data_IF_062679298494
#
_entry.id   IF_062679298494
#
_cell.length_a   1.000
_cell.length_b   1.000
_cell.length_c   1.000
_cell.angle_alpha   90.00
_cell.angle_beta   90.00
_cell.angle_gamma   90.00
#
_symmetry.space_group_name_H-M   'P 1'
#
loop_
_entity.id
_entity.type
_entity.pdbx_description
1 polymer ?
#
# COMPACT_ATOMS: atom_id res chain seq x y z
N UNK A 1 -99.57 15.13 -28.43
CA UNK A 1 -99.46 16.33 -27.12
C UNK A 1 -98.91 15.74 -25.68
N UNK A 2 -97.80 16.61 -25.30
CA UNK A 2 -97.63 16.47 -23.63
C UNK A 2 -97.14 15.63 -23.35
N UNK A 3 -95.92 15.28 -21.87
CA UNK A 3 -95.26 15.89 -21.15
C UNK A 3 -94.04 15.77 -20.03
N UNK A 4 -92.94 16.45 -20.17
CA UNK A 4 -92.29 16.50 -19.04
C UNK A 4 -92.20 14.94 -18.10
N UNK A 5 -90.76 14.99 -17.09
CA UNK A 5 -90.23 14.80 -15.58
C UNK A 5 -89.40 13.61 -15.37
N UNK A 6 -87.88 14.09 -15.56
CA UNK A 6 -86.74 13.88 -14.32
C UNK A 6 -87.14 12.67 -13.12
N UNK A 7 -86.31 12.32 -13.22
CA UNK A 7 -85.41 11.08 -11.96
C UNK A 7 -84.46 10.85 -11.92
N UNK A 8 -83.64 11.16 -10.99
CA UNK A 8 -82.07 11.78 -10.67
C UNK A 8 -81.68 10.90 -9.04
N UNK A 9 -80.45 9.85 -9.02
CA UNK A 9 -79.79 9.73 -7.92
C UNK A 9 -78.33 9.25 -8.27
N UNK A 10 -77.14 9.59 -7.90
CA UNK A 10 -76.67 9.40 -6.17
C UNK A 10 -76.56 7.81 -6.02
N UNK A 11 -74.98 7.52 -5.92
CA UNK A 11 -73.79 7.72 -5.75
C UNK A 11 -73.05 6.85 -5.29
N UNK A 12 -71.57 6.91 -5.60
CA UNK A 12 -70.35 8.12 -5.76
C UNK A 12 -68.83 7.19 -5.85
N UNK A 13 -67.77 7.59 -6.12
CA UNK A 13 -66.38 7.66 -5.19
C UNK A 13 -64.96 8.50 -6.02
N UNK A 14 -64.85 9.30 -5.70
CA UNK A 14 -63.50 10.10 -5.86
C UNK A 14 -62.29 9.69 -6.37
N UNK A 15 -61.44 11.02 -7.41
CA UNK A 15 -60.29 10.82 -7.17
C UNK A 15 -59.68 12.13 -7.89
N UNK A 16 -59.04 13.36 -7.32
CA UNK A 16 -58.38 14.31 -7.55
C UNK A 16 -57.60 13.84 -8.60
N UNK A 17 -57.28 15.20 -9.61
CA UNK A 17 -56.59 15.14 -10.85
C UNK A 17 -55.82 16.82 -11.26
N UNK A 18 -55.28 17.23 -10.06
CA UNK A 18 -54.65 18.38 -10.54
C UNK A 18 -52.83 18.51 -10.58
N UNK A 19 -52.88 18.46 -11.65
CA UNK A 19 -50.81 18.73 -11.98
C UNK A 19 -51.06 18.41 -13.49
N UNK A 20 -50.38 20.14 -14.22
CA UNK A 20 -49.69 19.73 -15.32
C UNK A 20 -48.06 19.96 -15.35
N UNK A 21 -47.50 18.69 -15.21
CA UNK A 21 -45.71 18.82 -15.26
C UNK A 21 -45.17 19.88 -16.36
N UNK A 22 -43.99 20.66 -15.62
CA UNK A 22 -43.70 21.97 -15.91
C UNK A 22 -42.20 21.25 -16.92
N UNK A 23 -42.51 20.33 -18.05
CA UNK A 23 -41.16 20.31 -18.88
C UNK A 23 -41.66 20.53 -20.35
N UNK A 24 -43.08 21.38 -20.82
CA UNK A 24 -42.62 21.48 -21.86
C UNK A 24 -42.50 23.26 -22.84
N UNK A 25 -41.03 23.59 -22.43
CA UNK A 25 -40.62 24.63 -22.80
C UNK A 25 -39.08 24.37 -22.74
N UNK A 26 -38.38 23.44 -23.93
CA UNK A 26 -37.44 23.33 -24.52
C UNK A 26 -37.29 23.42 -25.94
N UNK A 27 -36.96 24.72 -26.70
CA UNK A 27 -36.51 24.46 -27.99
C UNK A 27 -34.97 23.46 -28.55
N UNK A 28 -35.08 23.43 -29.44
CA UNK A 28 -34.87 22.07 -30.29
C UNK A 28 -32.82 22.68 -29.85
N UNK A 29 -32.58 24.17 -30.22
CA UNK A 29 -31.14 24.58 -30.10
C UNK A 29 -30.68 23.92 -28.53
N UNK A 30 -30.96 23.63 -27.79
CA UNK A 30 -30.68 23.40 -26.36
C UNK A 30 -30.49 22.01 -25.74
N UNK A 31 -31.08 21.47 -26.79
CA UNK A 31 -30.93 19.95 -26.71
C UNK A 31 -29.66 19.27 -27.54
N UNK A 32 -29.62 20.04 -28.47
CA UNK A 32 -28.61 20.22 -29.65
C UNK A 32 -27.13 20.78 -28.86
N UNK A 33 -27.19 21.31 -28.29
CA UNK A 33 -25.96 21.95 -27.86
C UNK A 33 -25.43 21.01 -26.33
N UNK A 34 -26.54 20.35 -25.69
CA UNK A 34 -26.59 19.71 -24.61
C UNK A 34 -26.10 18.17 -25.03
N UNK A 35 -26.53 17.74 -25.98
CA UNK A 35 -25.87 16.40 -26.61
C UNK A 35 -24.49 16.55 -27.18
N UNK A 36 -24.07 17.24 -27.66
CA UNK A 36 -22.87 17.51 -28.40
C UNK A 36 -21.91 18.39 -26.97
N UNK A 37 -22.08 18.59 -26.01
CA UNK A 37 -20.91 19.33 -25.20
C UNK A 37 -20.85 17.67 -23.83
N UNK A 38 -22.18 16.68 -23.40
CA UNK A 38 -22.22 15.21 -23.69
C UNK A 38 -20.89 14.41 -24.44
N UNK A 39 -21.67 14.57 -25.51
CA UNK A 39 -20.56 13.52 -26.67
C UNK A 39 -18.97 14.17 -25.95
N UNK A 40 -18.22 15.58 -26.18
CA UNK A 40 -17.21 16.22 -26.09
C UNK A 40 -17.06 15.90 -24.17
N UNK A 41 -17.40 15.89 -23.14
CA UNK A 41 -17.19 15.26 -22.34
C UNK A 41 -16.43 13.74 -22.11
N UNK A 42 -17.84 13.42 -22.44
CA UNK A 42 -17.32 11.63 -22.68
C UNK A 42 -15.99 10.93 -23.31
N UNK A 43 -15.86 11.95 -24.59
CA UNK A 43 -14.56 11.80 -25.28
C UNK A 43 -13.62 11.94 -24.58
N UNK A 44 -13.49 12.98 -23.99
CA UNK A 44 -12.59 13.85 -23.32
C UNK A 44 -11.93 12.55 -21.80
N UNK A 45 -13.19 12.18 -20.80
CA UNK A 45 -12.89 10.97 -20.17
C UNK A 45 -12.27 10.12 -20.75
N UNK A 46 -12.73 9.40 -21.89
CA UNK A 46 -12.35 7.94 -22.68
C UNK A 46 -10.72 8.44 -23.01
N UNK A 47 -10.52 9.36 -23.52
CA UNK A 47 -9.15 9.68 -23.97
C UNK A 47 -7.99 9.40 -22.50
N UNK A 48 -8.76 10.00 -21.46
CA UNK A 48 -7.75 10.46 -20.22
C UNK A 48 -7.80 9.12 -20.13
N UNK A 49 -8.84 8.22 -19.74
CA UNK A 49 -8.81 7.00 -19.55
C UNK A 49 -7.68 5.57 -20.18
N UNK A 50 -7.87 5.77 -21.83
CA UNK A 50 -7.06 5.09 -22.03
C UNK A 50 -5.43 5.25 -22.27
N UNK A 51 -5.09 7.01 -22.14
CA UNK A 51 -3.86 7.43 -21.57
C UNK A 51 -3.17 6.91 -20.71
N UNK A 52 -4.17 6.40 -19.29
CA UNK A 52 -3.86 6.30 -18.08
C UNK A 52 -3.66 4.88 -18.34
N UNK A 53 -4.31 3.73 -18.87
CA UNK A 53 -3.80 2.41 -18.97
C UNK A 53 -2.92 1.70 -19.86
N UNK A 54 -2.49 2.87 -21.56
CA UNK A 54 -1.19 3.03 -22.31
C UNK A 54 -0.18 2.95 -20.88
N UNK A 55 -0.33 4.33 -20.18
CA UNK A 55 0.82 4.61 -19.56
C UNK A 55 1.43 3.20 -18.10
N UNK A 56 0.33 3.00 -17.71
CA UNK A 56 0.08 1.72 -16.97
C UNK A 56 1.14 0.79 -17.53
N UNK A 57 0.87 -0.13 -18.73
CA UNK A 57 0.94 -0.91 -19.53
C UNK A 57 2.48 -0.11 -20.51
N UNK A 58 3.08 0.77 -19.90
CA UNK A 58 4.50 0.94 -20.70
C UNK A 58 5.54 0.89 -19.64
N UNK A 59 4.84 1.46 -17.83
CA UNK A 59 5.64 0.95 -17.23
C UNK A 59 5.79 -0.69 -16.71
N UNK A 60 5.07 -1.19 -17.19
CA UNK A 60 4.92 -2.56 -16.84
C UNK A 60 6.05 -3.52 -17.79
N UNK A 61 5.77 -3.03 -19.06
CA UNK A 61 6.83 -3.35 -20.34
C UNK A 61 8.39 -3.11 -20.03
N UNK A 62 8.24 -1.21 -19.65
CA UNK A 62 9.69 -1.24 -18.80
C UNK A 62 10.66 -2.17 -17.98
N UNK A 63 9.38 -2.09 -16.68
CA UNK A 63 9.89 -2.90 -15.86
C UNK A 63 10.22 -4.21 -16.10
N UNK A 64 9.21 -5.17 -17.25
CA UNK A 64 9.65 -6.47 -17.52
C UNK A 64 11.35 -6.49 -18.58
N UNK A 65 11.90 -5.07 -19.20
CA UNK A 65 13.11 -5.04 -19.99
C UNK A 65 13.78 -5.16 -19.20
N UNK A 66 14.47 -4.46 -17.85
CA UNK A 66 14.97 -4.39 -17.18
C UNK A 66 15.43 -5.97 -16.10
N UNK A 67 14.11 -6.78 -15.83
CA UNK A 67 14.41 -7.93 -14.87
C UNK A 67 15.16 -8.82 -15.75
N UNK A 68 15.72 -8.71 -17.01
CA UNK A 68 16.36 -10.00 -18.02
C UNK A 68 17.96 -10.14 -17.86
N UNK A 69 18.85 -8.68 -17.07
CA UNK A 69 20.10 -8.53 -17.24
C UNK A 69 20.51 -9.50 -16.16
N UNK A 70 20.69 -10.40 -15.88
CA UNK A 70 21.76 -11.39 -15.30
C UNK A 70 23.04 -11.11 -15.15
N UNK A 71 23.57 -10.14 -13.70
CA UNK A 71 24.90 -9.66 -14.21
C UNK A 71 25.69 -11.40 -13.50
N UNK A 72 26.31 -11.30 -14.59
CA UNK A 72 27.18 -13.30 -13.92
C UNK A 72 28.90 -12.75 -13.45
N UNK A 73 28.64 -12.43 -12.28
CA UNK A 73 29.86 -12.02 -11.82
C UNK A 73 30.94 -13.11 -11.66
N UNK A 74 32.32 -13.05 -11.95
CA UNK A 74 33.57 -13.94 -11.93
C UNK A 74 33.68 -14.55 -10.71
N UNK A 75 34.26 -15.89 -10.51
CA UNK A 75 34.72 -16.19 -9.29
C UNK A 75 35.91 -15.49 -8.65
N UNK A 76 35.18 -14.96 -7.28
CA UNK A 76 37.01 -14.20 -6.89
C UNK A 76 37.85 -15.52 -5.94
N UNK A 77 39.44 -15.46 -7.25
CA UNK A 77 39.86 -16.28 -6.38
C UNK A 77 41.04 -15.85 -5.01
N UNK A 78 40.97 -16.25 -4.02
CA UNK A 78 41.63 -16.00 -2.89
C UNK A 78 42.91 -15.95 -3.03
N UNK A 79 43.99 -15.07 -2.71
CA UNK A 79 45.63 -14.80 -2.51
C UNK A 79 46.22 -15.57 -1.87
N UNK A 80 46.74 -16.91 -1.89
CA UNK A 80 47.93 -17.55 -1.66
C UNK A 80 48.07 -17.41 0.25
N UNK A 81 48.27 -18.47 1.29
CA UNK A 81 48.73 -18.67 2.38
C UNK A 81 49.81 -17.82 2.80
N UNK A 82 49.97 -17.82 4.15
CA UNK A 82 51.10 -17.10 5.46
C UNK A 82 51.64 -18.36 5.82
N UNK A 83 53.27 -18.30 6.41
CA UNK A 83 53.79 -19.64 7.01
C UNK A 83 53.04 -19.60 8.21
N UNK A 84 53.50 -20.97 8.92
CA UNK A 84 53.53 -21.65 10.13
C UNK A 84 54.65 -20.85 11.02
N UNK A 85 54.42 -20.14 12.00
CA UNK A 85 55.17 -19.98 12.97
C UNK A 85 54.72 -20.22 14.59
N UNK A 86 54.93 -21.55 14.94
CA UNK A 86 54.41 -21.88 16.34
C UNK A 86 55.70 -20.78 17.22
N UNK A 87 54.75 -20.21 18.01
CA UNK A 87 55.49 -19.65 19.69
C UNK A 87 54.45 -19.94 21.03
N UNK A 88 55.02 -19.88 22.08
CA UNK A 88 54.31 -20.48 23.14
C UNK A 88 52.69 -19.93 23.39
N UNK A 89 52.14 -21.08 23.91
CA UNK A 89 50.69 -20.65 24.78
C UNK A 89 50.70 -19.38 25.74
N UNK A 90 50.34 -18.33 26.14
CA UNK A 90 49.69 -17.45 26.91
C UNK A 90 48.50 -17.18 27.27
N UNK A 91 47.87 -17.65 28.73
CA UNK A 91 46.57 -17.86 28.67
C UNK A 91 45.87 -16.12 28.30
N UNK A 92 45.39 -15.75 27.20
CA UNK A 92 44.63 -14.94 26.82
C UNK A 92 42.60 -15.02 26.85
N UNK A 93 42.22 -14.66 27.81
CA UNK A 93 40.49 -15.08 28.17
C UNK A 93 40.07 -13.68 26.61
N UNK A 94 40.16 -14.62 25.36
CA UNK A 94 40.48 -13.74 24.26
C UNK A 94 38.07 -13.61 24.28
N UNK A 95 37.65 -12.60 24.58
CA UNK A 95 36.03 -12.38 24.45
C UNK A 95 35.83 -12.30 22.78
N UNK A 96 34.90 -13.25 22.75
CA UNK A 96 33.99 -13.41 21.87
C UNK A 96 33.79 -12.12 20.94
N UNK A 97 33.78 -12.39 19.33
CA UNK A 97 34.17 -11.73 18.51
C UNK A 97 32.68 -10.27 18.21
N UNK A 98 32.86 -9.46 18.47
CA UNK A 98 31.92 -8.43 18.73
C UNK A 98 30.54 -8.53 17.64
N UNK A 99 29.95 -9.51 17.33
CA UNK A 99 29.31 -9.81 16.38
C UNK A 99 27.52 -9.59 16.87
N UNK A 100 27.15 -8.88 18.02
CA UNK A 100 26.37 -9.43 19.04
C UNK A 100 25.05 -8.71 18.47
N UNK A 101 25.29 -7.63 17.80
CA UNK A 101 24.61 -6.43 17.58
C UNK A 101 23.84 -5.89 15.57
N UNK A 102 24.37 -6.88 14.87
CA UNK A 102 24.00 -6.46 13.65
C UNK A 102 22.80 -7.09 12.97
N UNK A 103 21.98 -6.17 12.18
CA UNK A 103 20.76 -6.68 12.05
C UNK A 103 20.91 -7.13 10.32
N UNK A 104 19.78 -8.05 10.09
CA UNK A 104 19.95 -8.61 9.10
C UNK A 104 18.43 -8.48 8.53
N UNK A 105 18.35 -7.91 7.89
CA UNK A 105 17.07 -7.05 7.14
C UNK A 105 16.52 -7.31 6.15
N UNK A 106 15.51 -7.76 4.91
CA UNK A 106 15.38 -8.28 3.91
C UNK A 106 13.61 -8.58 4.08
N UNK A 107 13.41 -7.08 2.71
CA UNK A 107 12.31 -6.75 1.92
C UNK A 107 11.45 -8.52 1.79
N UNK A 108 9.88 -8.26 2.17
CA UNK A 108 9.26 -9.39 1.75
C UNK A 108 8.11 -9.00 1.21
N UNK A 109 8.22 -9.17 -0.71
CA UNK A 109 7.20 -8.35 -1.59
C UNK A 109 5.92 -8.88 -1.41
N UNK A 110 4.71 -8.36 -1.42
CA UNK A 110 3.40 -9.11 -1.17
C UNK A 110 2.84 -9.41 -2.48
N UNK A 111 3.66 -8.93 -3.85
CA UNK A 111 3.68 -9.69 -5.27
C UNK A 111 4.66 -11.05 -5.56
N UNK A 112 5.51 -11.19 -4.77
CA UNK A 112 6.33 -12.56 -4.74
C UNK A 112 5.29 -13.68 -4.68
N UNK A 113 4.36 -13.93 -3.79
CA UNK A 113 3.62 -15.05 -4.04
C UNK A 113 2.90 -15.09 -5.21
N UNK A 114 2.67 -14.81 -6.16
CA UNK A 114 1.86 -14.71 -7.64
C UNK A 114 3.03 -15.81 -8.61
N UNK A 115 3.64 -14.96 -9.47
CA UNK A 115 4.76 -15.56 -10.69
C UNK A 115 5.80 -15.66 -10.11
N UNK A 116 6.33 -15.44 -8.81
CA UNK A 116 7.48 -15.74 -8.20
C UNK A 116 8.04 -16.92 -7.53
N UNK A 117 6.56 -17.33 -7.05
CA UNK A 117 5.65 -18.28 -6.47
C UNK A 117 6.76 -18.26 -4.77
N UNK A 118 6.85 -17.28 -4.30
CA UNK A 118 7.59 -17.12 -2.86
C UNK A 118 6.50 -16.99 -1.84
N UNK A 119 5.87 -17.76 -1.27
CA UNK A 119 5.26 -17.70 -0.15
C UNK A 119 5.82 -17.25 1.02
N UNK A 120 5.16 -16.68 2.39
CA UNK A 120 6.15 -16.60 3.62
C UNK A 120 6.54 -17.71 4.07
N UNK A 121 5.91 -18.87 3.61
CA UNK A 121 6.32 -20.43 4.31
C UNK A 121 8.23 -20.51 3.43
N UNK A 122 8.69 -20.02 2.83
CA UNK A 122 9.68 -20.19 1.85
C UNK A 122 10.94 -18.83 2.56
N UNK A 123 10.57 -18.44 3.74
CA UNK A 123 11.41 -16.90 4.33
C UNK A 123 12.27 -18.20 5.19
N UNK A 124 13.57 -18.03 5.31
CA UNK A 124 15.13 -18.63 5.85
C UNK A 124 14.86 -17.50 7.18
N UNK A 125 14.05 -17.70 8.05
CA UNK A 125 13.58 -16.79 8.90
C UNK A 125 14.71 -16.77 10.26
N UNK A 126 15.38 -17.97 10.38
CA UNK A 126 16.87 -17.62 10.94
C UNK A 126 17.76 -17.46 10.86
N UNK A 127 18.08 -16.33 9.51
CA UNK A 127 18.71 -15.66 8.73
C UNK A 127 18.73 -14.39 8.86
N UNK A 128 17.47 -13.88 9.34
CA UNK A 128 16.72 -12.59 9.09
C UNK A 128 16.63 -11.93 10.57
N UNK A 129 16.96 -10.48 10.85
CA UNK A 129 16.13 -9.76 11.91
C UNK A 129 14.87 -9.26 12.45
N UNK A 130 15.10 -9.04 10.27
CA UNK A 130 13.73 -7.87 10.40
C UNK A 130 13.09 -8.08 8.65
N UNK A 131 11.89 -8.07 8.65
CA UNK A 131 11.43 -8.38 7.70
C UNK A 131 10.49 -6.79 7.62
N UNK A 132 10.48 -6.56 5.84
CA UNK A 132 9.88 -5.21 5.65
C UNK A 132 8.83 -5.96 4.65
N UNK A 133 7.72 -5.67 5.10
CA UNK A 133 6.49 -5.81 4.28
C UNK A 133 6.16 -5.34 3.57
N UNK A 134 6.76 -5.59 1.96
CA UNK A 134 6.99 -4.78 0.95
C UNK A 134 5.27 -4.74 0.07
N UNK A 135 4.33 -3.85 -0.70
CA UNK A 135 4.33 -2.01 0.05
C UNK A 135 3.07 -1.81 0.53
N UNK A 136 2.35 -1.31 1.28
CA UNK A 136 1.34 -0.44 1.70
C UNK A 136 1.30 0.56 0.93
N UNK A 137 0.42 1.08 0.27
CA UNK A 137 0.40 2.07 -0.63
C UNK A 137 -0.34 3.59 0.23
N UNK A 138 -0.53 5.06 -0.41
CA UNK A 138 -1.40 5.87 0.10
C UNK A 138 -3.24 6.35 -0.54
N UNK A 139 -3.81 6.71 0.49
CA UNK A 139 -4.73 7.30 -0.41
C UNK A 139 -4.75 8.83 -0.41
N UNK A 140 -5.48 9.34 -1.72
CA UNK A 140 -5.00 11.21 -1.64
C UNK A 140 -6.23 12.02 -0.63
N UNK A 141 -6.33 11.32 0.39
CA UNK A 141 -6.82 11.99 1.89
C UNK A 141 -5.82 11.84 2.72
N UNK A 142 -4.62 10.85 2.63
CA UNK A 142 -3.67 10.74 3.64
C UNK A 142 -3.82 9.24 4.04
N UNK A 143 -4.45 8.45 4.17
CA UNK A 143 -4.92 7.43 4.80
C UNK A 143 -3.61 6.37 4.09
N UNK A 144 -3.28 5.63 5.42
CA UNK A 144 -2.40 4.48 4.51
C UNK A 144 -3.12 2.88 4.39
N UNK A 145 -3.21 2.07 3.38
CA UNK A 145 -3.58 1.59 2.97
C UNK A 145 -2.82 0.06 2.33
N UNK A 146 -3.80 -0.96 2.61
CA UNK A 146 -2.76 -2.37 2.21
C UNK A 146 -3.13 -2.45 0.34
N UNK A 147 -1.93 -2.93 -0.28
CA UNK A 147 -2.48 -2.80 -1.56
C UNK A 147 -2.65 -3.72 -2.07
N UNK A 148 -2.34 -5.04 -2.10
CA UNK A 148 -3.33 -6.04 -2.55
C UNK A 148 -3.73 -6.78 -1.44
N UNK A 149 -5.06 -6.69 -0.81
CA UNK A 149 -5.97 -7.20 0.13
C UNK A 149 -6.11 -8.96 0.12
N UNK A 150 -5.54 -9.37 -1.40
CA UNK A 150 -5.72 -10.56 -1.47
C UNK A 150 -4.49 -11.35 -0.89
N UNK A 151 -3.30 -11.14 -1.26
CA UNK A 151 -2.13 -11.48 -1.05
C UNK A 151 -1.89 -11.03 0.85
N UNK A 152 -2.33 -9.65 0.76
CA UNK A 152 -1.81 -9.28 2.60
C UNK A 152 -3.24 -9.86 3.27
N UNK A 153 -4.09 -10.23 3.19
CA UNK A 153 -5.23 -10.98 4.75
C UNK A 153 -6.26 -11.64 4.29
N UNK A 154 -6.23 -11.97 2.79
CA UNK A 154 -7.44 -12.66 2.59
C UNK A 154 -7.04 -14.20 1.93
N UNK A 155 -5.66 -14.63 1.23
CA UNK A 155 -5.58 -15.58 0.75
C UNK A 155 -5.14 -16.63 1.65
N UNK A 156 -6.22 -17.79 1.80
CA UNK A 156 -5.52 -18.92 2.61
C UNK A 156 -4.14 -20.05 2.55
N UNK A 157 -3.47 -20.30 3.33
CA UNK A 157 -2.31 -21.01 3.00
C UNK A 157 -2.92 -22.67 4.11
N UNK A 158 -2.25 -23.83 3.89
CA UNK A 158 -2.63 -24.55 4.30
C UNK A 158 -2.53 -25.10 5.80
N UNK A 159 -4.46 -25.03 6.19
CA UNK A 159 -3.92 -24.96 8.12
C UNK A 159 -5.28 -23.69 8.08
N UNK A 160 -5.12 -23.03 7.10
CA UNK A 160 -6.48 -22.37 7.30
C UNK A 160 -7.95 -22.82 7.27
N UNK A 161 -8.63 -21.81 7.90
CA UNK A 161 -9.97 -22.66 7.80
C UNK A 161 -11.21 -21.64 7.04
N UNK A 162 -11.61 -22.29 6.32
CA UNK A 162 -12.56 -22.03 5.12
C UNK A 162 -13.86 -21.31 6.08
N UNK A 163 -14.05 -22.29 6.76
CA UNK A 163 -15.65 -22.33 7.77
C UNK A 163 -15.87 -21.29 8.73
N UNK A 164 -14.38 -19.71 8.93
CA UNK A 164 -14.48 -19.14 9.77
C UNK A 164 -14.66 -18.04 9.48
N UNK A 165 -15.25 -16.83 10.47
CA UNK A 165 -15.48 -15.47 10.01
C UNK A 165 -14.73 -14.37 9.39
N UNK A 166 -14.60 -14.31 7.99
CA UNK A 166 -13.26 -13.95 7.53
C UNK A 166 -13.42 -12.08 7.75
N UNK A 167 -14.42 -11.45 8.50
CA UNK A 167 -14.46 -10.04 8.96
C UNK A 167 -13.40 -10.08 9.98
N UNK A 168 -13.14 -11.01 10.98
CA UNK A 168 -13.00 -11.19 12.11
C UNK A 168 -11.56 -11.78 12.35
N UNK A 169 -10.67 -12.86 11.04
CA UNK A 169 -10.16 -13.46 11.54
C UNK A 169 -8.85 -12.94 10.74
N UNK A 170 -7.94 -12.75 10.37
CA UNK A 170 -6.77 -12.62 10.01
C UNK A 170 -6.14 -13.72 9.08
N UNK A 171 -5.92 -13.52 7.56
CA UNK A 171 -5.39 -14.74 6.71
C UNK A 171 -4.21 -14.04 6.10
N UNK A 172 -4.33 -14.52 4.70
CA UNK A 172 -3.00 -13.50 3.68
C UNK A 172 -1.59 -14.01 4.09
N UNK A 173 -0.76 -13.18 4.09
CA UNK A 173 0.72 -13.16 3.95
C UNK A 173 1.44 -13.22 5.55
N UNK A 174 -0.10 -11.74 6.33
CA UNK A 174 0.08 -11.44 7.12
C UNK A 174 -0.16 -12.23 8.58
N UNK A 175 -0.74 -13.39 8.65
CA UNK A 175 -1.18 -14.29 9.77
C UNK A 175 0.21 -15.03 9.49
N UNK A 176 0.70 -15.30 8.13
CA UNK A 176 1.41 -16.61 7.61
C UNK A 176 3.04 -15.77 8.65
N UNK A 177 3.56 -14.62 8.51
CA UNK A 177 4.40 -13.66 9.24
C UNK A 177 4.26 -13.65 10.26
N UNK A 178 3.13 -13.67 11.09
CA UNK A 178 2.71 -13.62 12.54
C UNK A 178 3.11 -14.89 13.34
N UNK A 179 2.89 -15.84 12.52
CA UNK A 179 3.14 -17.27 12.66
C UNK A 179 4.38 -17.81 12.50
N UNK A 180 5.41 -17.04 11.79
CA UNK A 180 6.66 -17.24 11.63
C UNK A 180 7.21 -16.42 12.84
N UNK A 181 6.77 -15.33 13.46
CA UNK A 181 7.18 -14.43 14.31
C UNK A 181 7.36 -15.39 15.93
N UNK A 182 6.27 -16.12 15.92
CA UNK A 182 5.86 -16.92 16.85
C UNK A 182 6.80 -18.38 17.27
N UNK A 183 7.33 -18.40 15.83
CA UNK A 183 8.56 -19.83 15.80
C UNK A 183 10.07 -18.98 16.39
N UNK A 184 9.67 -17.99 15.69
CA UNK A 184 11.17 -16.82 15.54
C UNK A 184 10.97 -16.06 16.36
N UNK A 185 11.24 -15.83 17.62
CA UNK A 185 10.94 -14.70 18.69
C UNK A 185 12.11 -13.63 18.53
N UNK A 186 13.20 -13.74 17.80
CA UNK A 186 13.82 -12.66 18.01
C UNK A 186 13.75 -11.88 16.18
N UNK A 187 12.83 -12.35 15.44
CA UNK A 187 12.14 -11.85 14.20
C UNK A 187 11.51 -10.76 14.60
N UNK A 188 11.73 -9.77 13.51
CA UNK A 188 10.74 -8.69 13.69
C UNK A 188 10.58 -8.47 12.13
N UNK A 189 8.88 -7.77 12.32
CA UNK A 189 8.20 -7.66 11.42
C UNK A 189 7.57 -6.32 10.74
N UNK A 190 7.80 -5.51 10.02
CA UNK A 190 7.61 -4.01 9.82
C UNK A 190 6.82 -3.98 8.75
N UNK A 191 6.05 -2.58 8.48
CA UNK A 191 5.04 -2.53 7.43
C UNK A 191 5.60 -1.50 6.57
N UNK A 192 6.66 -1.63 5.32
CA UNK A 192 7.04 -0.74 4.44
C UNK A 192 6.06 -0.33 3.79
N UNK A 193 5.99 1.00 3.65
CA UNK A 193 4.82 2.01 3.44
C UNK A 193 5.54 2.58 2.25
N UNK A 194 4.91 2.98 0.63
CA UNK A 194 5.88 3.52 -0.52
C UNK A 194 6.49 2.70 -1.28
N UNK A 195 8.14 3.23 -0.99
CA UNK A 195 8.74 2.54 -2.49
C UNK A 195 8.56 3.58 -3.99
N UNK A 196 9.37 3.20 -4.42
CA UNK A 196 9.56 3.62 -6.23
C UNK A 196 8.24 3.91 -6.71
N UNK A 197 6.99 3.34 -6.89
CA UNK A 197 5.87 3.01 -7.71
C UNK A 197 4.67 4.04 -6.49
N UNK A 198 5.09 4.27 -5.21
CA UNK A 198 3.85 4.57 -4.60
C UNK A 198 4.56 6.24 -3.89
N UNK A 199 5.74 6.54 -3.91
CA UNK A 199 6.55 7.44 -3.58
C UNK A 199 5.80 8.67 -3.85
N UNK A 200 5.12 8.69 -5.56
CA UNK A 200 4.86 10.27 -5.54
C UNK A 200 3.39 10.74 -5.12
N UNK A 201 2.86 9.56 -4.20
CA UNK A 201 1.24 9.97 -3.83
C UNK A 201 1.75 10.46 -2.57
N UNK A 202 3.19 10.39 -1.66
CA UNK A 202 3.61 11.22 -0.37
C UNK A 202 3.61 12.30 -0.56
N UNK A 203 3.99 13.14 -1.82
CA UNK A 203 4.73 14.43 -1.80
C UNK A 203 3.28 15.48 -1.14
N UNK A 204 1.93 15.46 -1.93
CA UNK A 204 1.11 16.09 -1.34
C UNK A 204 0.62 15.35 -0.03
N UNK A 205 0.86 14.42 0.73
CA UNK A 205 0.66 13.93 1.85
C UNK A 205 1.90 14.64 2.79
N UNK A 206 2.99 14.82 3.05
CA UNK A 206 4.39 15.33 3.59
C UNK A 206 3.63 16.59 3.95
N UNK A 207 3.48 17.27 2.75
CA UNK A 207 3.14 19.08 3.18
C UNK A 207 2.26 19.36 4.01
N UNK A 208 0.99 18.63 3.49
CA UNK A 208 -0.59 18.85 4.47
C UNK A 208 -0.07 18.39 5.70
N UNK A 209 -0.56 19.27 6.75
CA UNK A 209 -0.91 18.91 7.98
C UNK A 209 -2.04 17.64 8.54
N UNK A 210 -3.08 17.82 7.90
CA UNK A 210 -4.44 17.25 8.03
C UNK A 210 -4.05 15.91 7.03
N UNK A 211 -3.06 15.28 6.38
CA UNK A 211 -2.61 14.34 5.44
C UNK A 211 -1.82 13.61 6.15
N UNK A 212 -1.18 14.33 7.19
CA UNK A 212 0.25 13.71 7.98
C UNK A 212 -0.52 13.02 9.12
N UNK A 213 -1.10 13.95 9.48
CA UNK A 213 -2.18 12.92 11.04
C UNK A 213 -2.66 12.00 10.42
N UNK A 214 -3.92 12.24 9.00
CA UNK A 214 -4.30 10.84 8.56
C UNK A 214 -3.58 9.78 8.40
N UNK A 215 -2.33 10.08 7.46
CA UNK A 215 -1.51 8.76 7.65
C UNK A 215 0.29 8.28 8.82
N UNK A 216 -0.57 9.34 9.95
CA UNK A 216 0.38 8.19 11.24
C UNK A 216 -0.80 8.02 11.71
N UNK A 217 -2.08 8.31 12.07
CA UNK A 217 -2.94 7.68 12.40
C UNK A 217 -3.15 6.24 11.88
N UNK A 218 -3.59 6.06 10.57
CA UNK A 218 -3.56 4.87 9.57
C UNK A 218 -2.87 3.92 9.61
N UNK A 219 -1.35 4.46 9.44
CA UNK A 219 -0.35 3.66 9.64
C UNK A 219 -0.07 2.86 11.24
N UNK A 220 -0.53 3.69 12.33
CA UNK A 220 -0.12 3.15 13.43
C UNK A 220 -1.35 1.96 13.92
N UNK A 221 -3.00 2.18 13.22
CA UNK A 221 -3.85 1.05 13.12
C UNK A 221 -3.44 -0.04 12.62
N UNK A 222 -2.88 -0.28 11.31
CA UNK A 222 -2.46 -1.15 10.57
C UNK A 222 -1.23 -1.78 11.52
N UNK A 223 -0.69 -1.36 12.04
CA UNK A 223 0.85 -2.16 12.96
C UNK A 223 -0.02 -2.74 14.13
N UNK A 224 -1.27 -2.08 14.76
CA UNK A 224 -1.67 -2.73 15.81
C UNK A 224 -2.70 -3.87 15.27
N UNK A 225 -3.55 -3.52 14.12
CA UNK A 225 -4.22 -4.78 13.82
C UNK A 225 -4.09 -6.00 13.09
N UNK A 226 -2.33 -5.73 12.28
CA UNK A 226 -2.03 -6.63 12.03
C UNK A 226 -0.87 -6.95 12.61
N UNK A 227 -0.60 -7.14 14.03
CA UNK A 227 0.22 -7.61 15.05
C UNK A 227 1.82 -6.88 14.65
N UNK A 228 2.06 -6.10 13.98
CA UNK A 228 3.25 -6.20 13.46
C UNK A 228 4.51 -5.03 14.40
N UNK A 229 5.58 -5.03 13.98
CA UNK A 229 6.90 -4.66 15.76
C UNK A 229 7.18 -3.27 15.31
N UNK A 230 6.69 -2.86 14.13
CA UNK A 230 7.03 -1.48 13.60
C UNK A 230 6.97 -1.30 12.53
N UNK A 231 7.18 0.30 11.61
CA UNK A 231 6.66 0.67 9.98
C UNK A 231 8.34 1.09 9.51
N UNK A 232 8.31 0.95 8.49
CA UNK A 232 9.40 1.31 7.49
C UNK A 232 8.41 2.12 6.35
N UNK A 233 9.26 3.97 6.08
CA UNK A 233 8.70 4.54 5.44
C UNK A 233 9.74 4.70 4.15
N UNK A 234 9.65 4.01 3.34
CA UNK A 234 10.07 4.17 1.67
C UNK A 234 9.99 5.40 0.84
N UNK A 235 10.68 6.51 0.98
CA UNK A 235 9.96 7.60 -0.04
C UNK A 235 11.47 7.97 -0.95
N UNK A 236 11.01 7.75 -1.62
CA UNK A 236 11.83 7.91 -3.18
C UNK A 236 10.93 9.32 -4.28
N UNK A 237 11.32 10.01 -4.04
CA UNK A 237 12.09 10.98 -3.29
C UNK A 237 11.66 12.13 -2.57
N UNK A 238 11.77 13.31 -1.68
CA UNK A 238 11.39 13.74 -1.63
C UNK A 238 12.18 15.40 -2.72
N UNK A 239 11.47 15.91 -3.11
CA UNK A 239 11.86 16.87 -4.62
C UNK A 239 12.60 18.14 -4.22
N UNK A 240 12.02 18.59 -2.95
CA UNK A 240 12.42 20.14 -1.92
C UNK A 240 12.76 19.95 -0.63
N UNK A 241 13.10 21.25 0.32
CA UNK A 241 13.66 21.12 1.43
C UNK A 241 12.12 21.43 2.16
N UNK A 242 10.69 21.85 1.85
CA UNK A 242 9.72 21.76 2.07
C UNK A 242 9.06 19.97 2.48
N UNK A 243 9.68 19.37 1.42
CA UNK A 243 9.10 17.92 1.65
C UNK A 243 9.53 17.06 2.12
N UNK A 244 11.24 17.41 2.63
CA UNK A 244 12.56 16.57 3.85
C UNK A 244 11.44 17.01 5.31
N UNK A 245 11.55 18.82 4.97
CA UNK A 245 11.59 19.22 6.63
C UNK A 245 10.15 18.46 7.22
N UNK A 246 8.97 18.41 6.66
CA UNK A 246 7.81 18.18 7.16
C UNK A 246 7.89 16.23 6.71
N UNK A 247 8.37 15.67 6.05
CA UNK A 247 8.33 14.14 6.33
C UNK A 247 9.37 13.84 7.33
N UNK A 248 10.01 14.66 8.04
CA UNK A 248 11.09 14.58 9.36
C UNK A 248 10.14 14.37 10.36
N UNK A 249 9.35 15.89 10.18
CA UNK A 249 8.37 15.53 11.29
C UNK A 249 7.19 14.49 11.29
N UNK A 250 6.83 13.74 10.33
CA UNK A 250 5.92 13.00 9.92
C UNK A 250 6.69 11.66 10.35
N UNK A 251 7.72 11.21 10.54
CA UNK A 251 8.66 10.14 11.44
C UNK A 251 8.91 10.52 12.87
N UNK A 252 8.94 11.73 13.26
CA UNK A 252 8.53 11.84 14.44
C UNK A 252 7.47 11.36 15.18
N UNK A 253 6.78 11.51 14.42
CA UNK A 253 5.12 11.66 14.74
C UNK A 253 4.57 10.06 14.73
N UNK A 254 5.03 9.28 13.93
CA UNK A 254 5.11 7.85 13.73
C UNK A 254 5.72 7.34 15.16
N UNK A 255 6.83 7.46 15.31
CA UNK A 255 7.73 7.28 16.66
C UNK A 255 6.81 7.69 18.01
N UNK A 256 6.46 8.95 17.66
CA UNK A 256 5.37 9.00 19.16
C UNK A 256 4.47 8.45 19.59
N UNK A 257 3.88 7.81 18.50
CA UNK A 257 2.59 7.32 18.30
C UNK A 257 2.72 5.80 18.32
N UNK A 258 3.52 5.20 18.04
CA UNK A 258 3.85 3.87 18.10
C UNK A 258 4.35 3.22 19.54
N UNK A 259 4.47 4.20 20.78
CA UNK A 259 5.21 3.77 21.62
C UNK A 259 6.38 3.04 21.11
N UNK A 260 7.12 2.38 20.34
CA UNK A 260 7.72 1.47 19.62
C UNK A 260 8.99 2.04 19.22
N UNK A 261 10.63 1.27 19.28
CA UNK A 261 11.54 2.03 18.89
C UNK A 261 11.59 1.69 17.65
N UNK A 262 10.74 0.97 16.47
CA UNK A 262 11.26 -0.05 15.43
C UNK A 262 10.56 1.21 14.14
N UNK A 263 10.76 2.72 14.35
CA UNK A 263 10.15 3.27 12.54
C UNK A 263 11.43 3.67 11.91
N UNK A 264 11.79 2.70 10.92
CA UNK A 264 12.52 3.25 10.05
C UNK A 264 12.03 3.93 9.17
N UNK A 265 12.91 4.45 8.22
CA UNK A 265 12.77 5.31 6.75
C UNK A 265 13.96 4.80 6.12
N UNK A 266 14.28 4.65 5.04
CA UNK A 266 15.10 4.62 4.23
C UNK A 266 14.80 5.55 3.35
N UNK A 267 16.28 6.39 3.42
CA UNK A 267 15.99 8.31 3.56
C UNK A 267 17.22 8.02 2.99
N UNK A 268 17.57 8.55 1.17
CA UNK A 268 18.47 9.34 0.60
C UNK A 268 18.41 10.73 0.92
N UNK A 269 19.37 11.33 1.31
CA UNK A 269 19.51 12.30 1.25
C UNK A 269 20.61 12.78 0.31
N UNK A 270 20.72 13.27 -0.91
CA UNK A 270 21.83 13.69 -1.76
C UNK A 270 22.18 15.26 -1.31
N UNK A 271 21.55 15.77 -0.37
CA UNK A 271 21.77 17.14 -0.12
C UNK A 271 22.57 17.29 1.22
N UNK A 272 24.30 16.90 1.01
CA UNK A 272 25.45 17.22 1.43
C UNK A 272 26.31 16.98 0.31
N UNK A 273 26.41 18.25 -0.57
CA UNK A 273 27.74 19.07 0.23
C UNK A 273 27.47 20.27 -0.77
N UNK A 274 27.44 21.57 -0.14
CA UNK A 274 27.80 22.65 -1.01
C UNK A 274 27.07 23.97 0.25
#
# INVERSE_FOLDING_TARGET
MTSSSAGYSRLATDANADAIPLSARTSPDVREANESNQSRRNSRSYVRTVLYIVGILAVAMTSFRFGQLSVVLPPHEAPGGRPSVSGPATDHNTTKPEMANKLSVGYFVNWGIYGRKFPPSAIQADTLTHILYAFANTSPDGSVILSDKWADTDIHYPGDSWNEDQSSNLYGCFKQLYLLKKRNRHLKVLLSIGGWTYSPALHPIVVDPHKRSKFVETAVTLLEDLGLDGLDVDYEFPQNDEQVRYHIIGLHALKNNTGRPEVMSLYYANFAWD
#
